data_IF_864443666054
#
_entry.id   IF_864443666054
#
_cell.length_a   1.000
_cell.length_b   1.000
_cell.length_c   1.000
_cell.angle_alpha   90.00
_cell.angle_beta   90.00
_cell.angle_gamma   90.00
#
_symmetry.space_group_name_H-M   'P 1'
#
loop_
_entity.id
_entity.type
_entity.pdbx_description
1 polymer ?
#
# COMPACT_ATOMS: atom_id res chain seq x y z
N UNK A 1 -8.98 -13.72 -1.06
CA UNK A 1 -8.07 -13.37 -2.04
C UNK A 1 -7.00 -13.84 -2.63
N UNK A 2 -7.13 -15.06 -3.75
CA UNK A 2 -5.87 -15.32 -4.04
C UNK A 2 -4.81 -14.49 -4.62
N UNK A 3 -3.74 -14.39 -4.20
CA UNK A 3 -2.46 -13.84 -4.69
C UNK A 3 -2.20 -14.11 -5.64
N UNK A 4 -1.64 -13.25 -6.69
CA UNK A 4 -1.29 -13.48 -8.03
C UNK A 4 -0.85 -12.19 -8.90
N UNK A 5 0.35 -12.63 -9.45
CA UNK A 5 0.69 -11.37 -10.30
C UNK A 5 0.19 -10.55 -11.29
N UNK A 6 0.63 -9.28 -11.87
CA UNK A 6 -0.15 -9.14 -12.85
C UNK A 6 0.81 -9.36 -13.99
N UNK A 7 0.19 -9.84 -15.39
CA UNK A 7 0.48 -9.83 -16.43
C UNK A 7 1.22 -8.72 -16.94
N UNK A 8 2.26 -8.65 -18.00
CA UNK A 8 3.07 -8.14 -18.52
C UNK A 8 4.71 -7.61 -18.34
N UNK A 9 5.53 -7.49 -19.01
CA UNK A 9 6.82 -7.13 -19.17
C UNK A 9 7.27 -5.93 -18.11
N UNK A 10 6.36 -5.01 -18.11
CA UNK A 10 6.13 -3.34 -17.36
C UNK A 10 6.29 -3.80 -15.86
N UNK A 11 5.19 -4.59 -15.52
CA UNK A 11 5.13 -5.01 -14.33
C UNK A 11 6.19 -5.81 -13.60
N UNK A 12 6.47 -6.69 -14.64
CA UNK A 12 7.71 -8.10 -13.80
C UNK A 12 8.73 -6.95 -13.78
N UNK A 13 9.22 -6.26 -14.71
CA UNK A 13 10.33 -5.24 -14.71
C UNK A 13 10.50 -4.82 -13.52
N UNK A 14 9.48 -4.34 -13.56
CA UNK A 14 9.19 -3.13 -12.27
C UNK A 14 9.64 -3.92 -10.83
N UNK A 15 8.87 -4.94 -10.83
CA UNK A 15 8.78 -6.22 -9.48
C UNK A 15 10.52 -6.18 -9.19
N UNK A 16 11.03 -6.79 -10.31
CA UNK A 16 12.33 -7.38 -10.45
C UNK A 16 13.19 -6.23 -9.88
N UNK A 17 13.05 -4.96 -9.97
CA UNK A 17 13.77 -3.62 -10.20
C UNK A 17 14.07 -3.76 -8.52
N UNK A 18 12.78 -3.85 -7.57
CA UNK A 18 12.66 -3.82 -6.44
C UNK A 18 13.31 -4.35 -5.46
N UNK A 19 12.80 -5.72 -6.46
CA UNK A 19 14.27 -6.77 -5.63
C UNK A 19 15.36 -7.01 -5.68
N UNK A 20 16.00 -6.19 -6.61
CA UNK A 20 17.47 -5.99 -6.86
C UNK A 20 17.72 -5.05 -5.90
N UNK A 21 16.71 -3.48 -5.56
CA UNK A 21 16.96 -2.64 -4.80
C UNK A 21 17.11 -3.16 -3.29
N UNK A 22 15.99 -3.91 -2.86
CA UNK A 22 15.74 -4.67 -1.84
C UNK A 22 17.11 -5.50 -1.41
N UNK A 23 17.82 -6.48 -2.42
CA UNK A 23 18.97 -7.11 -1.81
C UNK A 23 19.79 -6.26 -1.55
N UNK A 24 20.18 -5.07 -1.38
CA UNK A 24 21.21 -4.40 -1.27
C UNK A 24 20.65 -3.88 0.17
N UNK A 25 20.08 -4.19 0.86
CA UNK A 25 19.77 -3.36 2.02
C UNK A 25 19.45 -2.48 2.40
N UNK A 26 20.09 -1.79 3.68
CA UNK A 26 20.07 -0.34 3.90
C UNK A 26 18.49 0.09 3.73
N UNK A 27 17.78 -0.25 4.60
CA UNK A 27 16.31 -0.06 4.41
C UNK A 27 15.58 0.27 5.86
N UNK A 28 15.42 1.34 6.04
CA UNK A 28 14.65 1.96 7.52
C UNK A 28 13.00 2.15 6.72
N UNK A 29 12.76 3.13 5.93
CA UNK A 29 11.63 3.02 5.43
C UNK A 29 11.03 2.37 4.05
N UNK A 30 9.57 2.01 4.07
CA UNK A 30 8.97 1.57 3.24
C UNK A 30 7.92 2.05 2.78
N UNK A 31 7.60 2.24 1.47
CA UNK A 31 6.20 2.59 0.77
C UNK A 31 5.49 1.47 -0.16
N UNK A 32 4.40 1.00 0.53
CA UNK A 32 4.05 0.00 0.08
C UNK A 32 2.47 0.60 -0.73
N UNK A 33 2.25 -0.12 -2.29
CA UNK A 33 0.89 0.97 -2.88
C UNK A 33 0.79 0.82 -4.29
N UNK A 34 -0.33 1.55 -5.07
CA UNK A 34 -0.20 1.82 -6.49
C UNK A 34 0.36 2.63 -7.35
N UNK A 35 -0.84 2.78 -7.83
CA UNK A 35 -0.09 4.68 -8.47
C UNK A 35 0.20 5.62 -8.60
N UNK A 36 -0.46 5.87 -6.93
CA UNK A 36 -0.58 6.89 -5.87
C UNK A 36 1.16 6.78 -5.09
N UNK A 37 1.45 6.05 -4.87
CA UNK A 37 2.43 5.81 -4.54
C UNK A 37 3.61 5.33 -5.38
N UNK A 38 3.53 5.03 -6.77
CA UNK A 38 4.54 4.85 -7.29
C UNK A 38 4.93 6.94 -8.18
N UNK A 39 3.73 7.58 -8.14
CA UNK A 39 3.52 8.78 -8.22
C UNK A 39 4.94 9.61 -7.55
N UNK A 40 5.67 8.79 -6.63
CA UNK A 40 6.83 9.82 -5.74
C UNK A 40 7.86 9.83 -6.37
N UNK A 41 7.76 8.87 -7.59
CA UNK A 41 8.94 8.62 -8.77
C UNK A 41 8.70 9.98 -9.41
N UNK A 42 7.80 10.35 -9.51
CA UNK A 42 7.57 11.36 -10.70
C UNK A 42 6.75 12.70 -10.25
N UNK A 43 5.99 12.90 -9.71
CA UNK A 43 5.12 14.24 -9.17
C UNK A 43 5.59 14.15 -7.77
N UNK A 44 5.73 13.23 -6.72
CA UNK A 44 6.12 13.49 -5.98
C UNK A 44 7.60 13.59 -5.24
N UNK A 45 8.74 13.56 -6.55
CA UNK A 45 9.90 13.25 -6.48
C UNK A 45 10.79 14.34 -5.82
N UNK A 46 10.14 15.53 -5.98
CA UNK A 46 11.37 17.17 -5.40
C UNK A 46 11.01 16.66 -3.63
N UNK A 47 9.75 16.38 -3.48
CA UNK A 47 9.44 16.05 -1.77
C UNK A 47 10.11 14.63 -1.54
N UNK A 48 10.21 13.77 -2.12
CA UNK A 48 10.88 12.43 -1.85
C UNK A 48 12.09 12.28 -1.55
N UNK A 49 12.80 13.58 -2.50
CA UNK A 49 14.11 13.86 -1.96
C UNK A 49 14.38 14.65 -1.17
N UNK A 50 13.66 15.67 -0.47
CA UNK A 50 14.18 16.08 0.63
C UNK A 50 14.01 15.87 1.58
N UNK A 51 12.56 14.66 1.60
CA UNK A 51 12.25 14.40 3.11
C UNK A 51 12.54 13.05 3.17
N UNK A 52 12.65 11.59 2.21
CA UNK A 52 12.93 10.44 2.78
C UNK A 52 13.79 9.85 1.85
N UNK A 53 14.64 10.31 1.07
CA UNK A 53 16.11 9.73 0.70
C UNK A 53 16.85 9.33 1.67
N UNK A 54 16.77 10.49 2.61
CA UNK A 54 17.72 10.61 3.62
C UNK A 54 17.63 9.35 4.68
N UNK A 55 16.23 8.88 4.56
CA UNK A 55 15.95 8.40 5.43
C UNK A 55 15.99 6.65 5.02
N UNK A 56 16.50 6.59 4.01
CA UNK A 56 17.29 5.19 3.37
C UNK A 56 15.51 4.72 2.69
N UNK A 57 14.38 5.26 2.03
CA UNK A 57 13.39 4.91 1.84
C UNK A 57 13.29 4.58 0.37
N UNK A 58 12.35 3.46 0.58
CA UNK A 58 11.87 2.57 -0.70
C UNK A 58 11.07 2.52 -1.36
N UNK A 59 10.56 3.16 -2.18
CA UNK A 59 9.21 3.39 -2.95
C UNK A 59 9.00 1.84 -3.90
N UNK A 60 7.92 1.19 -3.10
CA UNK A 60 7.57 -0.08 -3.45
C UNK A 60 6.04 -0.25 -4.19
N UNK A 61 5.57 1.24 -5.13
CA UNK A 61 4.23 1.29 -5.84
C UNK A 61 4.28 1.04 -7.02
N UNK A 62 3.30 0.23 -7.53
CA UNK A 62 3.46 0.10 -9.37
C UNK A 62 1.67 0.86 -9.60
N UNK A 63 1.66 1.06 -10.48
CA UNK A 63 0.85 1.85 -11.23
C UNK A 63 -0.35 0.94 -11.49
N UNK A 64 -1.88 0.89 -11.15
CA UNK A 64 -2.61 0.29 -10.93
C UNK A 64 -2.75 -1.55 -10.18
N UNK A 65 -1.80 -1.58 -9.53
CA UNK A 65 -1.80 -2.52 -8.23
C UNK A 65 -2.76 -2.62 -7.89
N UNK A 66 -3.28 -4.15 -7.24
CA UNK A 66 -4.44 -3.92 -6.42
C UNK A 66 -4.08 -4.81 -5.31
N UNK A 67 -4.98 -5.36 -4.24
CA UNK A 67 -4.30 -5.92 -3.02
C UNK A 67 -3.66 -7.12 -3.25
N UNK A 68 -4.35 -7.98 -4.11
CA UNK A 68 -4.31 -9.26 -4.58
C UNK A 68 -2.25 -9.34 -5.11
N UNK A 69 -2.28 -8.45 -5.74
CA UNK A 69 -0.54 -8.25 -6.52
C UNK A 69 0.60 -7.40 -5.46
N UNK A 70 0.12 -7.00 -4.54
CA UNK A 70 0.83 -6.03 -3.29
C UNK A 70 0.83 -7.59 -2.41
N UNK A 71 -0.01 -8.46 -2.21
CA UNK A 71 0.12 -9.97 -1.34
C UNK A 71 1.38 -10.80 -1.98
N UNK A 72 0.83 -11.03 -3.54
CA UNK A 72 2.15 -11.58 -4.22
C UNK A 72 2.98 -11.10 -4.30
N UNK A 73 3.61 -9.74 -4.57
CA UNK A 73 4.75 -9.32 -4.72
C UNK A 73 5.20 -9.30 -2.75
N UNK A 74 4.84 -8.95 -2.05
CA UNK A 74 5.51 -9.49 -0.51
C UNK A 74 5.93 -10.88 -0.48
N UNK A 75 5.57 -11.99 -1.10
CA UNK A 75 6.04 -12.98 -0.65
C UNK A 75 6.59 -13.74 -1.97
N UNK A 76 6.99 -12.53 -3.22
CA UNK A 76 8.01 -12.82 -4.36
C UNK A 76 9.01 -12.15 -4.00
N UNK A 77 9.68 -11.66 -2.51
CA UNK A 77 10.95 -10.59 -2.95
C UNK A 77 10.81 -9.22 -2.18
N UNK A 78 9.77 -8.57 -2.74
CA UNK A 78 9.69 -7.43 -1.82
C UNK A 78 10.44 -6.63 -0.78
N UNK A 79 9.66 -7.49 0.25
CA UNK A 79 10.98 -7.09 1.39
C UNK A 79 11.43 -8.16 2.22
N UNK A 80 12.25 -9.24 1.10
CA UNK A 80 13.19 -10.15 1.46
C UNK A 80 14.54 -9.33 2.07
N UNK A 81 14.90 -9.83 3.44
CA UNK A 81 16.13 -9.82 4.37
C UNK A 81 16.56 -8.53 4.66
N UNK A 82 15.25 -7.55 4.44
CA UNK A 82 15.21 -6.24 5.43
C UNK A 82 14.45 -6.23 6.81
N UNK A 83 14.22 -4.75 7.21
CA UNK A 83 14.03 -4.81 8.79
C UNK A 83 13.79 -3.27 9.04
N UNK A 84 12.71 -2.68 7.67
CA UNK A 84 12.40 -1.54 7.83
C UNK A 84 11.44 -0.95 9.16
N UNK A 85 11.65 0.04 10.00
CA UNK A 85 11.19 0.35 11.17
C UNK A 85 9.78 0.91 11.03
N UNK A 86 9.32 1.52 9.23
CA UNK A 86 8.35 1.93 9.33
C UNK A 86 7.85 1.26 7.67
N UNK A 87 6.42 0.66 7.27
CA UNK A 87 5.65 0.45 6.26
C UNK A 87 4.77 1.22 6.41
N UNK A 88 4.90 2.55 4.65
CA UNK A 88 3.65 3.20 4.84
C UNK A 88 2.75 2.42 3.60
N UNK A 89 1.52 2.28 3.66
CA UNK A 89 0.58 1.59 2.87
C UNK A 89 -0.58 2.49 2.53
N UNK A 90 -0.60 2.28 1.54
CA UNK A 90 -1.98 3.15 0.54
C UNK A 90 -2.21 2.21 -0.68
N UNK A 91 -3.32 1.11 -0.58
CA UNK A 91 -3.92 0.19 -1.61
C UNK A 91 -5.25 0.20 -1.50
N UNK A 92 -5.94 -0.39 -2.68
CA UNK A 92 -7.00 -0.35 -2.72
C UNK A 92 -7.82 0.25 -3.60
N UNK A 93 -7.48 1.43 -4.48
CA UNK A 93 -8.39 2.02 -5.02
C UNK A 93 -8.37 1.51 -6.15
N UNK A 94 -7.76 0.63 -6.81
CA UNK A 94 -8.02 -0.19 -7.75
C UNK A 94 -9.01 -1.33 -8.00
N UNK A 95 -9.29 -1.37 -6.22
CA UNK A 95 -10.22 -3.19 -6.15
C UNK A 95 -11.61 -1.85 -5.92
N UNK A 96 -11.80 -0.60 -5.60
CA UNK A 96 -13.24 0.18 -5.67
C UNK A 96 -13.71 0.49 -7.43
N UNK A 97 -13.14 -0.18 -8.31
CA UNK A 97 -13.70 0.29 -9.40
C UNK A 97 -14.83 -0.51 -9.50
N UNK A 98 -15.80 0.36 -10.56
CA UNK A 98 -17.48 -0.68 -11.16
C UNK A 98 -16.73 -1.99 -11.27
N UNK A 99 -17.93 -2.61 -10.79
CA UNK A 99 -17.63 -4.18 -11.50
C UNK A 99 -16.84 -4.90 -11.05
N UNK A 100 -16.14 -4.13 -9.80
CA UNK A 100 -14.44 -5.08 -9.10
C UNK A 100 -15.41 -5.45 -7.71
N UNK A 101 -14.36 -5.30 -6.69
CA UNK A 101 -14.76 -6.09 -5.41
C UNK A 101 -15.68 -5.32 -4.82
N UNK A 102 -16.31 -5.70 -3.63
CA UNK A 102 -17.13 -4.82 -2.92
C UNK A 102 -16.50 -4.40 -1.48
N UNK A 103 -16.98 -3.64 -0.84
CA UNK A 103 -16.26 -3.10 -0.06
C UNK A 103 -15.78 -3.96 1.26
N UNK A 104 -16.62 -5.17 1.45
CA UNK A 104 -16.15 -6.41 2.24
C UNK A 104 -14.82 -7.23 1.89
N UNK A 105 -15.10 -7.30 0.56
CA UNK A 105 -13.91 -8.13 -0.48
C UNK A 105 -12.32 -7.01 -0.35
N UNK A 106 -12.93 -5.55 -0.62
CA UNK A 106 -11.59 -4.82 -0.27
C UNK A 106 -11.27 -4.44 1.28
N UNK A 107 -12.24 -4.44 2.21
CA UNK A 107 -11.44 -4.41 3.58
C UNK A 107 -11.02 -6.16 4.06
N UNK A 108 -10.99 -7.17 3.31
CA UNK A 108 -10.42 -8.36 3.55
C UNK A 108 -8.89 -8.30 2.72
N UNK A 109 -8.55 -7.85 1.55
CA UNK A 109 -8.08 -7.69 0.64
C UNK A 109 -6.60 -6.89 1.47
N UNK A 110 -7.14 -5.50 2.24
CA UNK A 110 -6.65 -4.38 2.74
C UNK A 110 -5.69 -5.37 4.25
N UNK A 111 -6.79 -5.85 5.37
CA UNK A 111 -6.19 -6.78 6.08
C UNK A 111 -4.97 -8.11 5.65
N UNK A 112 -5.90 -8.64 4.89
CA UNK A 112 -4.44 -9.80 4.52
C UNK A 112 -3.36 -8.89 4.00
N UNK A 113 -3.21 -7.74 3.27
CA UNK A 113 -1.58 -7.02 3.34
C UNK A 113 -1.21 -6.90 4.83
N UNK A 114 -1.70 -6.06 5.63
CA UNK A 114 -1.52 -6.14 6.77
C UNK A 114 -0.95 -7.46 7.62
N UNK A 115 -1.82 -8.49 7.58
CA UNK A 115 -1.17 -9.57 8.09
C UNK A 115 0.36 -10.20 7.37
N UNK A 116 0.53 -9.96 6.34
CA UNK A 116 1.29 -10.13 5.27
C UNK A 116 2.26 -9.52 5.82
N UNK A 117 1.98 -8.03 6.09
CA UNK A 117 3.64 -7.37 6.21
C UNK A 117 3.93 -7.51 7.59
N UNK A 118 2.69 -8.25 8.92
CA UNK A 118 3.27 -8.24 9.91
C UNK A 118 3.93 -9.62 10.42
N UNK A 119 3.51 -10.46 9.08
CA UNK A 119 3.72 -12.08 9.52
C UNK A 119 5.72 -12.04 8.98
N UNK A 120 5.96 -10.51 7.61
CA UNK A 120 7.36 -11.06 7.33
C UNK A 120 8.06 -9.53 7.87
N UNK A 121 7.46 -9.04 8.88
CA UNK A 121 8.37 -8.20 9.08
C UNK A 121 7.69 -7.55 10.48
N UNK A 122 7.95 -8.25 11.48
CA UNK A 122 7.48 -8.80 12.38
C UNK A 122 7.58 -7.37 13.66
N UNK A 123 8.48 -6.35 13.51
CA UNK A 123 9.51 -5.50 13.84
C UNK A 123 8.96 -3.61 13.59
N UNK A 124 8.31 -4.46 11.81
CA UNK A 124 8.38 -3.08 11.77
C UNK A 124 6.35 -2.85 11.66
N UNK A 125 6.56 -1.14 12.50
CA UNK A 125 5.43 -0.39 12.10
C UNK A 125 4.52 0.12 10.99
N UNK A 126 3.71 -0.39 11.07
CA UNK A 126 2.23 -0.32 9.58
C UNK A 126 1.62 1.53 9.89
N UNK A 127 1.97 2.22 9.55
CA UNK A 127 1.28 3.57 8.93
C UNK A 127 0.11 3.19 7.59
N UNK A 128 -1.31 2.76 8.01
CA UNK A 128 -2.31 3.21 6.99
C UNK A 128 -2.61 4.21 6.47
N UNK A 129 -2.87 4.25 5.50
CA UNK A 129 -3.43 5.63 4.99
C UNK A 129 -4.73 5.25 4.41
N UNK A 130 -5.29 6.52 4.46
CA UNK A 130 -7.17 6.08 4.30
C UNK A 130 -7.07 6.20 2.33
N UNK A 131 -7.63 5.40 2.09
CA UNK A 131 -8.06 5.43 0.29
C UNK A 131 -8.55 6.61 0.18
N UNK A 132 -7.95 7.62 -0.74
CA UNK A 132 -8.47 9.02 -1.52
C UNK A 132 -9.94 8.34 -2.06
N UNK A 133 -10.49 9.63 -1.96
CA UNK A 133 -11.72 9.42 -2.91
C UNK A 133 -11.72 9.45 -4.08
N UNK A 134 -12.48 9.18 -5.33
CA UNK A 134 -12.16 8.82 -6.73
C UNK A 134 -13.70 9.79 -6.72
N UNK A 135 -13.22 10.48 -8.03
CA UNK A 135 -14.61 11.43 -9.01
C UNK A 135 -13.96 12.23 -8.11
N UNK A 136 -15.16 13.49 -9.42
CA UNK A 136 -15.19 14.70 -8.85
C UNK A 136 -16.55 15.32 -8.02
N UNK A 137 -17.46 14.27 -8.57
CA UNK A 137 -19.01 14.26 -7.75
C UNK A 137 -19.01 13.05 -6.53
N UNK A 138 -20.12 12.66 -6.10
CA UNK A 138 -20.67 11.83 -5.22
C UNK A 138 -21.00 10.83 -6.13
N UNK A 139 -20.63 9.77 -5.85
CA UNK A 139 -20.68 8.09 -6.72
C UNK A 139 -20.84 7.16 -5.97
N UNK A 140 -20.97 5.98 -6.50
CA UNK A 140 -20.98 4.73 -5.80
C UNK A 140 -19.76 4.30 -5.18
N UNK A 141 -18.45 4.34 -6.03
CA UNK A 141 -16.78 4.38 -5.87
C UNK A 141 -16.98 4.87 -4.80
N UNK A 142 -17.34 6.72 -4.78
CA UNK A 142 -16.44 7.02 -3.57
C UNK A 142 -16.88 6.28 -2.18
N UNK A 143 -18.21 6.53 -2.24
CA UNK A 143 -19.62 5.43 -1.12
C UNK A 143 -18.94 3.52 -0.49
N UNK A 144 -18.19 3.38 -1.53
CA UNK A 144 -17.93 2.30 -0.87
C UNK A 144 -16.15 2.59 -0.18
N UNK A 145 -15.60 3.13 -0.99
CA UNK A 145 -14.33 3.75 -0.35
C UNK A 145 -14.02 4.29 0.97
N UNK A 146 -15.16 5.41 1.32
CA UNK A 146 -15.62 5.40 2.61
C UNK A 146 -15.67 4.38 3.51
N UNK A 147 -16.71 3.63 3.21
CA UNK A 147 -17.13 2.51 3.96
C UNK A 147 -15.79 1.58 4.40
N UNK A 148 -15.14 1.02 3.21
CA UNK A 148 -13.62 0.69 3.76
C UNK A 148 -12.87 1.38 4.74
N UNK A 149 -12.65 2.69 4.28
CA UNK A 149 -11.67 3.46 4.89
C UNK A 149 -12.32 3.35 6.71
N UNK A 150 -13.51 3.66 6.86
CA UNK A 150 -14.66 3.61 8.19
C UNK A 150 -14.11 2.36 8.81
N UNK A 151 -14.29 1.69 8.15
CA UNK A 151 -14.43 -0.40 8.84
C UNK A 151 -12.94 -0.34 9.21
N UNK A 152 -11.63 -0.01 8.51
CA UNK A 152 -10.29 -0.11 8.32
C UNK A 152 -9.78 0.51 9.80
N UNK A 153 -10.71 1.48 10.35
CA UNK A 153 -9.88 2.63 11.39
C UNK A 153 -10.45 2.06 12.51
N UNK A 154 -11.58 1.32 12.32
CA UNK A 154 -12.19 1.04 13.29
C UNK A 154 -11.80 -0.81 13.80
N UNK A 155 -11.13 -1.41 13.08
CA UNK A 155 -10.25 -2.83 12.84
C UNK A 155 -9.14 -2.19 13.54
N UNK A 156 -8.41 -1.38 13.00
CA UNK A 156 -6.93 -0.62 13.48
C UNK A 156 -6.64 -0.47 15.06
N UNK A 157 -7.94 0.50 15.15
CA UNK A 157 -8.15 1.04 16.61
C UNK A 157 -8.38 -0.22 17.77
N UNK A 158 -8.82 -1.21 17.29
CA UNK A 158 -9.61 -2.28 18.31
C UNK A 158 -8.21 -3.63 18.67
N UNK A 159 -7.34 -4.01 17.32
CA UNK A 159 -6.70 -4.59 16.73
C UNK A 159 -5.21 -4.68 17.00
N UNK A 160 -4.44 -3.63 16.52
CA UNK A 160 -3.15 -3.25 16.34
C UNK A 160 -2.56 -2.41 16.98
N UNK A 161 -2.02 -3.21 18.27
CA UNK A 161 -0.91 -2.09 18.69
C UNK A 161 0.49 -1.32 17.55
N UNK A 162 1.13 -1.69 16.72
CA UNK A 162 1.72 -1.83 15.53
C UNK A 162 1.20 -1.06 14.77
N UNK A 163 -0.45 -1.17 14.45
CA UNK A 163 -0.86 0.04 13.14
C UNK A 163 -1.79 0.99 13.47
N UNK A 164 -1.01 2.38 13.04
CA UNK A 164 -1.79 3.62 12.97
C UNK A 164 -2.51 3.62 11.84
N UNK A 165 -3.57 4.17 11.99
CA UNK A 165 -4.30 4.84 10.63
C UNK A 165 -4.40 6.53 10.66
N UNK A 166 -3.96 6.61 9.78
CA UNK A 166 -4.14 8.52 9.43
C UNK A 166 -4.84 8.87 8.86
N UNK A 167 -6.08 9.33 9.42
CA UNK A 167 -7.09 10.31 9.32
C UNK A 167 -6.55 11.38 7.86
N UNK A 168 -7.14 11.65 7.08
CA UNK A 168 -7.39 12.86 6.12
C UNK A 168 -8.52 13.60 7.24
N UNK A 169 -7.95 14.69 7.84
CA UNK A 169 -9.40 15.84 8.62
C UNK A 169 -9.75 16.62 7.06
N UNK A 170 -11.15 16.06 7.09
CA UNK A 170 -12.06 16.85 6.07
C UNK A 170 -11.93 18.45 6.75
N UNK A 171 -11.03 19.11 6.63
CA UNK A 171 -11.11 20.54 6.06
C UNK A 171 -12.01 20.98 4.97
N UNK A 172 -12.94 21.48 5.27
CA UNK A 172 -14.12 21.77 4.51
C UNK A 172 -13.83 22.93 4.60
#
# INVERSE_FOLDING_TARGET
IDPAPREGDWWTKRHNSFNKRINQGNVDLIFIGDSITHGWESSGKSTWSKHYTKRNAVNLGIGGDRTQHVIWRLDNGNVKNIKPKVAVLMIGTNNSGKDRNSAEEMIDGVTAVIDKIHKKLPETKILLLDIFPRGQRINDQRGKILQVNQIMQKRCLKSLKKTKVIKRENKL
#
